data_IF_230137831042
#
_entry.id   IF_230137831042
#
_cell.length_a   1.000
_cell.length_b   1.000
_cell.length_c   1.000
_cell.angle_alpha   90.00
_cell.angle_beta   90.00
_cell.angle_gamma   90.00
#
_symmetry.space_group_name_H-M   'P 1'
#
loop_
_entity.id
_entity.type
_entity.pdbx_description
1 polymer ?
#
# COMPACT_ATOMS: atom_id res chain seq x y z
N UNK A 1 2.26 0.79 -7.19
CA UNK A 1 2.02 1.27 -8.45
C UNK A 1 2.65 0.19 -9.24
N UNK A 2 2.67 -0.58 -9.85
CA UNK A 2 3.32 -1.90 -10.42
C UNK A 2 4.31 -1.46 -11.73
N UNK A 3 4.17 -0.08 -12.28
CA UNK A 3 5.04 0.64 -13.40
C UNK A 3 5.67 1.70 -12.78
N UNK A 4 5.71 1.91 -11.89
CA UNK A 4 6.54 3.53 -11.33
C UNK A 4 7.74 3.38 -11.82
N UNK A 5 8.32 4.65 -12.68
CA UNK A 5 9.46 4.25 -12.86
C UNK A 5 10.78 4.88 -11.71
N UNK A 6 12.41 4.48 -11.83
CA UNK A 6 13.28 5.05 -11.19
C UNK A 6 13.10 6.04 -11.34
N UNK A 7 13.85 7.20 -10.74
CA UNK A 7 14.13 8.86 -10.56
C UNK A 7 15.50 8.93 -10.40
N UNK A 8 16.40 9.83 -11.49
CA UNK A 8 17.63 10.02 -11.07
C UNK A 8 17.91 11.26 -10.75
N UNK A 9 18.82 12.07 -9.95
CA UNK A 9 19.44 13.43 -9.93
C UNK A 9 19.84 14.23 -11.09
N UNK A 10 20.37 14.94 -11.77
CA UNK A 10 21.20 15.57 -12.29
C UNK A 10 22.23 15.51 -11.67
N UNK A 11 23.31 15.76 -12.38
CA UNK A 11 24.76 16.12 -11.48
C UNK A 11 24.93 17.31 -11.35
N UNK A 12 25.40 17.43 -10.12
CA UNK A 12 25.97 18.87 -9.60
C UNK A 12 26.79 19.94 -9.82
N UNK A 13 28.34 18.92 -10.73
CA UNK A 13 29.32 19.22 -11.07
C UNK A 13 29.59 18.83 -12.25
N UNK A 14 30.43 18.62 -13.16
CA UNK A 14 31.20 17.74 -13.88
C UNK A 14 32.32 16.89 -13.39
N UNK A 15 31.94 15.69 -14.09
CA UNK A 15 32.55 14.48 -13.37
C UNK A 15 32.07 13.69 -12.12
N UNK A 16 31.43 14.64 -11.76
CA UNK A 16 30.54 13.92 -10.37
C UNK A 16 30.13 12.60 -10.25
N UNK A 17 30.56 11.86 -9.27
CA UNK A 17 30.68 10.48 -8.46
C UNK A 17 29.71 9.53 -7.74
N UNK A 18 28.32 11.04 -7.46
CA UNK A 18 27.37 10.61 -6.43
C UNK A 18 25.80 10.64 -7.93
N UNK A 19 25.71 9.83 -7.68
CA UNK A 19 24.72 9.06 -8.66
C UNK A 19 24.13 8.42 -7.57
N UNK A 20 22.98 8.75 -7.27
CA UNK A 20 21.55 8.12 -6.41
C UNK A 20 20.56 7.83 -7.52
N UNK A 21 19.41 6.80 -7.61
CA UNK A 21 18.40 6.16 -7.82
C UNK A 21 17.77 5.96 -7.05
N UNK A 22 16.00 6.55 -6.86
CA UNK A 22 15.51 6.62 -6.35
C UNK A 22 14.27 5.67 -6.96
N UNK A 23 13.64 4.84 -5.96
CA UNK A 23 12.33 3.79 -6.56
C UNK A 23 10.88 5.19 -6.03
N UNK A 24 9.67 5.11 -7.38
CA UNK A 24 8.47 6.14 -7.01
C UNK A 24 7.74 5.29 -7.14
N UNK A 25 7.61 4.19 -6.60
CA UNK A 25 6.52 3.24 -5.94
C UNK A 25 5.49 4.11 -4.83
N UNK A 26 6.35 4.12 -4.16
CA UNK A 26 5.72 4.89 -3.17
C UNK A 26 6.70 5.50 -1.92
N UNK A 27 6.21 6.46 -0.98
CA UNK A 27 7.43 6.80 -0.22
C UNK A 27 8.20 7.87 -0.21
N UNK A 28 8.88 8.67 0.52
CA UNK A 28 9.68 10.05 0.13
C UNK A 28 11.06 9.81 -0.54
N UNK A 29 11.04 10.72 -1.65
CA UNK A 29 12.28 10.73 -1.58
C UNK A 29 13.25 12.19 -2.46
N UNK A 30 14.08 12.59 -2.72
CA UNK A 30 14.64 13.91 -2.65
C UNK A 30 14.64 14.80 -1.58
N UNK A 31 14.25 14.42 -0.54
CA UNK A 31 13.49 14.96 0.76
C UNK A 31 14.64 16.17 0.98
N UNK A 32 13.54 17.40 0.91
CA UNK A 32 14.13 18.94 0.92
C UNK A 32 14.43 18.64 2.74
N UNK A 33 16.15 18.96 2.98
CA UNK A 33 16.17 18.92 4.74
C UNK A 33 15.39 20.36 5.41
N UNK A 34 15.04 20.97 5.03
CA UNK A 34 13.97 22.02 5.62
C UNK A 34 12.85 21.48 5.99
N UNK A 35 12.29 20.48 5.07
CA UNK A 35 10.84 20.12 5.25
C UNK A 35 10.92 18.49 6.01
N UNK A 36 12.17 17.82 6.53
CA UNK A 36 12.55 17.05 7.39
C UNK A 36 12.50 17.94 8.96
N UNK A 37 13.25 18.46 8.97
CA UNK A 37 13.58 19.64 9.80
C UNK A 37 11.77 20.20 10.50
N UNK A 38 11.37 20.72 9.82
CA UNK A 38 10.65 21.58 10.09
C UNK A 38 9.03 20.50 10.41
N UNK A 39 8.86 19.39 9.67
CA UNK A 39 7.73 18.60 9.81
C UNK A 39 7.63 17.32 9.71
N UNK A 40 9.16 16.57 9.45
CA UNK A 40 9.49 15.53 9.15
C UNK A 40 8.97 14.68 8.12
N UNK A 41 9.80 13.21 7.70
CA UNK A 41 9.37 13.09 6.61
C UNK A 41 8.93 11.33 6.82
N UNK A 42 8.32 11.76 7.79
CA UNK A 42 8.05 9.84 8.41
C UNK A 42 6.81 9.24 7.00
N UNK A 43 7.08 7.79 7.35
CA UNK A 43 6.49 7.03 6.03
C UNK A 43 5.19 7.08 6.44
N UNK A 44 4.42 6.83 5.41
CA UNK A 44 2.64 6.26 5.84
C UNK A 44 2.31 5.25 7.03
N UNK A 45 3.15 4.19 7.19
CA UNK A 45 3.01 3.30 8.20
C UNK A 45 3.29 4.40 9.58
N UNK A 46 3.97 4.94 9.38
CA UNK A 46 4.79 5.72 10.77
C UNK A 46 3.52 6.53 11.13
N UNK A 47 3.09 7.70 10.13
CA UNK A 47 2.29 8.27 10.50
C UNK A 47 0.88 7.32 11.03
N UNK A 48 0.71 6.25 10.33
CA UNK A 48 -0.56 5.34 11.03
C UNK A 48 -0.15 4.98 12.57
N UNK A 49 0.64 4.62 12.80
CA UNK A 49 1.53 4.64 14.36
C UNK A 49 1.34 5.21 14.81
N UNK A 50 1.68 6.96 14.45
CA UNK A 50 1.30 7.85 15.51
C UNK A 50 -0.15 8.56 15.71
N UNK A 51 -1.12 8.10 14.83
CA UNK A 51 -2.16 8.59 14.92
C UNK A 51 -2.75 7.28 15.61
N UNK A 52 -2.56 5.72 15.67
CA UNK A 52 -2.93 5.16 16.19
C UNK A 52 -2.33 5.10 17.89
N UNK A 53 -1.48 5.81 18.12
CA UNK A 53 -0.94 6.41 19.49
C UNK A 53 -1.61 7.07 19.92
N UNK A 54 -1.85 8.41 19.32
CA UNK A 54 -2.74 9.55 19.09
C UNK A 54 -4.54 9.45 20.24
N UNK A 55 -4.54 9.05 19.48
CA UNK A 55 -6.24 8.10 19.41
C UNK A 55 -6.65 7.17 20.45
N UNK A 56 -5.30 6.21 20.65
CA UNK A 56 -5.45 5.13 21.57
C UNK A 56 -6.36 3.57 21.12
N UNK A 57 -6.09 3.79 19.43
CA UNK A 57 -6.63 2.78 18.47
C UNK A 57 -5.92 1.46 18.65
N UNK A 58 -6.47 0.74 19.56
CA UNK A 58 -6.64 -0.62 19.69
C UNK A 58 -5.99 -1.37 18.58
N UNK A 59 -5.09 -2.77 18.56
CA UNK A 59 -4.95 -3.58 17.63
C UNK A 59 -5.86 -4.51 17.24
N UNK A 60 -6.88 -4.46 18.11
CA UNK A 60 -8.04 -5.57 18.10
C UNK A 60 -9.02 -4.88 17.24
N UNK A 61 -8.92 -3.39 17.41
CA UNK A 61 -10.10 -2.87 16.70
C UNK A 61 -9.81 -2.44 15.10
N UNK A 62 -8.34 -2.56 14.59
CA UNK A 62 -7.83 -2.21 13.67
C UNK A 62 -8.35 -3.52 12.92
N UNK A 63 -7.75 -4.88 13.44
CA UNK A 63 -7.70 -6.27 12.81
C UNK A 63 -9.62 -6.46 12.87
N UNK A 64 -10.27 -5.77 13.50
CA UNK A 64 -11.47 -6.34 13.05
C UNK A 64 -11.75 -5.29 12.01
N UNK A 65 -11.54 -3.97 12.30
CA UNK A 65 -12.15 -3.25 10.93
C UNK A 65 -11.82 -3.55 9.74
N UNK A 66 -9.72 -3.64 9.83
CA UNK A 66 -9.87 -4.59 8.31
C UNK A 66 -10.40 -6.03 8.05
N UNK A 67 -10.73 -6.87 8.97
CA UNK A 67 -11.82 -8.03 8.63
C UNK A 67 -12.75 -7.45 8.39
N UNK A 68 -14.07 -6.54 8.78
CA UNK A 68 -15.04 -6.16 7.87
C UNK A 68 -14.90 -5.52 6.72
N UNK A 69 -13.82 -4.69 6.78
CA UNK A 69 -13.90 -4.18 5.28
C UNK A 69 -13.83 -5.59 4.55
N UNK A 70 -12.83 -6.41 4.20
CA UNK A 70 -12.57 -7.60 3.20
C UNK A 70 -14.36 -8.46 3.38
N UNK A 71 -15.28 -8.80 4.29
CA UNK A 71 -16.19 -8.99 4.16
C UNK A 71 -17.17 -7.90 3.27
N UNK A 72 -17.21 -7.17 3.83
CA UNK A 72 -18.28 -6.37 2.36
C UNK A 72 -17.48 -6.15 1.12
N UNK A 73 -16.17 -5.97 1.45
CA UNK A 73 -16.02 -6.10 -0.13
C UNK A 73 -16.10 -7.56 -1.27
N UNK A 74 -15.64 -8.31 -0.50
CA UNK A 74 -16.44 -9.92 -0.88
C UNK A 74 -17.83 -10.17 -1.22
N UNK A 75 -18.67 -9.36 -0.02
CA UNK A 75 -20.09 -9.34 -0.32
C UNK A 75 -20.54 -8.49 -1.62
N UNK A 76 -19.87 -7.43 -1.76
CA UNK A 76 -20.20 -6.16 -2.95
C UNK A 76 -19.69 -6.91 -4.38
N UNK A 77 -18.68 -8.13 -4.13
CA UNK A 77 -18.26 -8.21 -5.23
C UNK A 77 -18.95 -9.66 -6.02
N UNK A 78 -19.46 -10.35 -5.32
CA UNK A 78 -20.41 -11.87 -5.10
C UNK A 78 -21.63 -11.11 -5.50
N UNK A 79 -21.97 -9.64 -5.17
CA UNK A 79 -23.34 -9.23 -5.02
C UNK A 79 -23.56 -8.36 -6.57
N UNK A 80 -22.48 -8.43 -7.15
CA UNK A 80 -22.07 -7.70 -8.46
C UNK A 80 -22.11 -5.87 -8.21
N UNK A 81 -22.54 -5.45 -7.32
CA UNK A 81 -22.07 -4.09 -6.90
C UNK A 81 -21.04 -3.44 -7.52
N UNK A 82 -19.78 -4.28 -7.50
CA UNK A 82 -18.43 -3.98 -8.03
C UNK A 82 -18.73 -4.13 -9.28
N UNK A 83 -19.30 -4.65 -9.91
CA UNK A 83 -19.53 -5.16 -11.74
C UNK A 83 -20.44 -3.70 -12.35
N UNK A 84 -20.97 -2.68 -11.70
CA UNK A 84 -21.86 -1.90 -12.37
C UNK A 84 -20.65 -0.83 -12.43
N UNK A 85 -19.50 -0.92 -11.54
CA UNK A 85 -18.64 0.44 -11.74
C UNK A 85 -17.17 0.20 -12.75
N UNK A 86 -17.13 -1.25 -13.08
CA UNK A 86 -15.71 -1.82 -13.75
C UNK A 86 -16.03 -2.14 -15.25
N UNK A 87 -15.07 -1.07 -15.65
CA UNK A 87 -15.11 -1.33 -16.91
C UNK A 87 -14.03 -2.37 -17.57
N UNK A 88 -14.51 -3.33 -17.82
CA UNK A 88 -13.56 -4.62 -18.33
C UNK A 88 -12.19 -4.19 -19.14
N UNK A 89 -10.88 -4.30 -18.52
CA UNK A 89 -9.34 -4.48 -18.67
C UNK A 89 -9.34 -5.47 -20.08
N UNK A 90 -9.06 -5.07 -21.53
CA UNK A 90 -8.58 -6.06 -22.44
C UNK A 90 -7.52 -6.29 -22.82
N UNK A 91 -6.59 -7.16 -22.49
CA UNK A 91 -5.17 -7.72 -22.48
C UNK A 91 -5.14 -8.80 -23.85
N UNK A 92 -4.10 -8.71 -24.47
CA UNK A 92 -3.88 -9.77 -25.76
C UNK A 92 -2.05 -9.90 -25.36
N UNK A 93 -1.94 -11.13 -25.04
CA UNK A 93 -0.56 -11.26 -24.94
C UNK A 93 -0.22 -11.73 -26.77
N UNK A 94 1.04 -11.98 -26.63
CA UNK A 94 2.33 -12.21 -27.95
C UNK A 94 1.12 -13.60 -29.02
N UNK A 95 0.48 -14.52 -27.87
CA UNK A 95 0.19 -15.38 -28.84
C UNK A 95 -1.23 -15.49 -28.92
N UNK A 96 -1.61 -14.18 -29.26
CA UNK A 96 -3.21 -13.21 -29.07
C UNK A 96 -4.44 -14.29 -28.45
N UNK A 97 -4.00 -14.88 -27.41
CA UNK A 97 -4.75 -15.00 -26.29
C UNK A 97 -5.14 -13.39 -25.90
N UNK A 98 -6.78 -13.13 -25.51
CA UNK A 98 -7.11 -12.39 -25.10
C UNK A 98 -7.97 -12.88 -23.25
N UNK A 99 -7.19 -11.79 -22.84
CA UNK A 99 -7.25 -11.93 -21.06
C UNK A 99 -8.27 -10.96 -20.68
N UNK A 100 -9.59 -11.07 -20.23
CA UNK A 100 -10.52 -9.66 -19.74
C UNK A 100 -10.36 -9.42 -18.14
N UNK A 101 -10.03 -8.73 -17.38
CA UNK A 101 -9.72 -8.23 -16.26
C UNK A 101 -11.17 -7.54 -16.27
N UNK A 102 -12.02 -7.90 -15.39
CA UNK A 102 -13.67 -7.17 -15.08
C UNK A 102 -13.52 -7.38 -13.29
N UNK A 103 -12.62 -7.85 -13.11
CA UNK A 103 -13.21 -8.18 -11.16
C UNK A 103 -11.42 -7.72 -10.60
N UNK A 104 -11.88 -7.03 -9.33
CA UNK A 104 -10.66 -6.37 -8.33
C UNK A 104 -9.89 -7.70 -7.84
N UNK A 105 -8.46 -7.52 -7.97
CA UNK A 105 -7.82 -8.81 -7.51
C UNK A 105 -7.12 -8.55 -6.30
N UNK A 106 -7.44 -7.14 -5.64
CA UNK A 106 -7.10 -7.59 -3.88
C UNK A 106 -7.73 -8.03 -2.93
N UNK A 107 -8.69 -8.34 -3.08
CA UNK A 107 -9.59 -9.04 -2.13
C UNK A 107 -9.50 -10.13 -1.80
N UNK A 108 -9.14 -10.61 -0.14
CA UNK A 108 -8.43 -11.68 0.24
C UNK A 108 -9.96 -12.27 1.19
N UNK A 109 -10.99 -12.96 0.44
CA UNK A 109 -12.79 -12.73 1.13
C UNK A 109 -12.21 -14.26 2.09
N UNK A 110 -11.15 -15.05 2.02
CA UNK A 110 -10.37 -16.09 3.53
C UNK A 110 -9.72 -15.47 4.53
N UNK A 111 -9.80 -13.93 4.41
CA UNK A 111 -9.39 -13.38 5.98
C UNK A 111 -10.10 -13.67 7.05
N UNK A 112 -9.66 -14.11 8.01
CA UNK A 112 -9.84 -14.28 9.30
C UNK A 112 -9.14 -13.48 10.23
N UNK A 113 -9.67 -13.45 11.63
CA UNK A 113 -8.86 -12.54 13.06
C UNK A 113 -7.98 -13.37 12.78
N UNK A 114 -7.58 -14.60 13.15
CA UNK A 114 -6.21 -14.94 13.56
C UNK A 114 -5.42 -14.67 12.52
N UNK A 115 -5.72 -15.09 11.63
CA UNK A 115 -4.84 -14.56 10.02
C UNK A 115 -3.94 -13.26 10.59
N UNK A 116 -4.92 -11.97 11.24
CA UNK A 116 -4.44 -11.11 10.65
C UNK A 116 -3.82 -10.71 12.37
N UNK A 117 -4.31 -11.62 13.36
CA UNK A 117 -3.35 -11.27 14.54
C UNK A 117 -2.05 -11.69 14.51
N UNK A 118 -1.87 -12.85 13.80
CA UNK A 118 -0.82 -13.75 13.57
C UNK A 118 0.81 -12.74 13.30
N UNK A 119 -0.01 -11.51 12.16
CA UNK A 119 0.39 -10.53 11.48
C UNK A 119 1.46 -9.96 12.29
N UNK A 120 3.16 -9.58 12.21
CA UNK A 120 4.20 -8.39 13.05
C UNK A 120 4.03 -7.15 12.58
N UNK A 121 4.17 -6.15 13.15
CA UNK A 121 4.24 -5.26 12.90
C UNK A 121 5.88 -4.66 13.03
N UNK A 122 6.10 -4.54 10.89
CA UNK A 122 7.37 -4.44 10.32
C UNK A 122 7.91 -3.08 10.29
N UNK A 123 6.82 -2.11 10.71
CA UNK A 123 7.19 -0.48 10.51
C UNK A 123 7.72 0.16 11.85
N UNK A 124 7.55 -0.03 13.18
CA UNK A 124 7.70 0.14 13.92
C UNK A 124 8.03 -0.73 15.20
N UNK A 125 9.01 -0.77 16.61
CA UNK A 125 9.21 -2.04 17.54
C UNK A 125 7.64 -1.90 18.32
N UNK A 126 6.96 -2.58 18.44
CA UNK A 126 6.04 -2.93 19.51
C UNK A 126 4.75 -2.00 18.64
N UNK A 127 4.75 -2.13 17.04
CA UNK A 127 3.84 -1.35 16.79
C UNK A 127 2.50 -2.13 16.43
N UNK A 128 1.51 -1.27 16.10
CA UNK A 128 0.18 -1.50 15.97
C UNK A 128 -0.37 -1.77 14.17
N UNK A 129 0.70 -1.22 13.35
CA UNK A 129 0.26 -1.07 12.19
C UNK A 129 1.38 -2.34 11.61
N UNK A 130 0.22 -3.12 10.87
CA UNK A 130 0.86 -4.43 9.72
C UNK A 130 0.12 -4.55 8.10
N UNK A 131 0.79 -4.79 7.58
CA UNK A 131 0.55 -5.30 6.42
C UNK A 131 -0.75 -5.34 5.73
N UNK A 132 -1.94 -6.07 6.12
CA UNK A 132 -3.13 -6.29 5.80
C UNK A 132 -3.67 -4.61 6.31
N UNK A 133 -3.88 -4.22 7.20
CA UNK A 133 -4.29 -3.01 7.20
C UNK A 133 -3.89 -1.80 6.36
N UNK A 134 -2.64 -1.76 5.91
CA UNK A 134 -2.46 -0.98 4.56
C UNK A 134 -2.92 -1.48 3.40
N UNK A 135 -3.01 -0.18 2.65
CA UNK A 135 -3.30 -0.45 1.34
C UNK A 135 -2.25 -1.17 0.25
N UNK A 136 -0.76 -2.20 0.56
CA UNK A 136 -0.15 -2.47 -0.09
C UNK A 136 0.84 -3.20 1.13
N UNK A 137 1.12 -4.34 1.02
CA UNK A 137 1.70 -5.03 1.52
C UNK A 137 1.89 -6.75 1.19
N UNK A 138 2.21 -6.73 -0.13
CA UNK A 138 3.11 -8.35 0.09
C UNK A 138 4.85 -8.31 0.62
#
# INVERSE_FOLDING_TARGET
MSRAPFVMGKATSAFSRQAEMFDTTIGWRFVNPLMAQQFGTDSMPETAENVAELLKISREDQDSFALRSQQRSAKAQSSGILAEEIVPVVLKNKKGVVTEIQHDEHLRPETTLEQLRGLKAPFRANGVIHRRQCLRGE
#
